data_IF_124969481640
#
_entry.id   IF_124969481640
#
_cell.length_a   1.000
_cell.length_b   1.000
_cell.length_c   1.000
_cell.angle_alpha   90.00
_cell.angle_beta   90.00
_cell.angle_gamma   90.00
#
_symmetry.space_group_name_H-M   'P 1'
#
loop_
_entity.id
_entity.type
_entity.pdbx_description
1 polymer ?
#
# COMPACT_ATOMS: atom_id res chain seq x y z
N UNK A 1 14.17 15.14 8.72
CA UNK A 1 14.45 15.26 10.36
C UNK A 1 12.81 14.98 10.88
N UNK A 2 12.97 14.16 11.65
CA UNK A 2 11.76 14.27 12.94
C UNK A 2 11.86 14.91 13.91
N UNK A 3 11.41 16.22 14.04
CA UNK A 3 11.62 17.13 15.09
C UNK A 3 10.23 16.56 16.25
N UNK A 4 10.75 15.55 16.69
CA UNK A 4 10.26 15.70 18.92
C UNK A 4 9.08 15.48 18.69
N UNK A 5 7.87 14.78 17.70
CA UNK A 5 6.04 14.91 18.45
C UNK A 5 6.22 13.62 18.62
N UNK A 6 7.21 12.30 18.28
CA UNK A 6 6.96 10.80 18.38
C UNK A 6 7.95 10.24 19.22
N UNK A 7 7.70 9.72 20.28
CA UNK A 7 8.75 9.11 21.12
C UNK A 7 9.73 7.97 19.97
N UNK A 8 8.43 7.29 19.29
CA UNK A 8 8.83 5.69 18.71
C UNK A 8 8.17 6.24 17.07
N UNK A 9 8.37 7.61 16.60
CA UNK A 9 7.88 8.08 14.91
C UNK A 9 9.42 7.54 14.53
N UNK A 10 9.30 7.10 13.20
CA UNK A 10 10.76 7.09 12.36
C UNK A 10 10.01 7.93 11.17
N UNK A 11 11.29 8.99 11.04
CA UNK A 11 10.50 9.82 9.14
C UNK A 11 11.08 8.80 7.93
N UNK A 12 10.44 8.57 7.42
CA UNK A 12 10.48 7.59 6.17
C UNK A 12 10.14 9.16 5.02
N UNK A 13 11.17 9.42 3.73
CA UNK A 13 10.42 9.43 2.22
C UNK A 13 10.43 8.87 1.47
N UNK A 14 9.98 9.56 0.20
CA UNK A 14 9.76 8.78 -0.80
C UNK A 14 10.33 8.13 -1.25
N UNK A 15 12.02 7.99 -1.38
CA UNK A 15 12.89 7.29 -1.80
C UNK A 15 13.17 5.60 -0.65
N UNK A 16 12.55 5.75 0.34
CA UNK A 16 12.66 4.73 1.26
C UNK A 16 11.53 3.62 0.51
N UNK A 17 10.81 3.98 -0.46
CA UNK A 17 9.39 3.43 -0.98
C UNK A 17 9.73 3.25 -2.28
N UNK A 18 9.30 2.12 -2.69
CA UNK A 18 9.52 1.48 -3.98
C UNK A 18 9.29 2.38 -5.56
N UNK A 19 8.04 2.96 -6.02
CA UNK A 19 7.90 3.39 -6.53
C UNK A 19 6.96 4.79 -6.16
N UNK A 20 6.39 5.09 -5.09
CA UNK A 20 6.13 5.97 -4.75
C UNK A 20 5.67 7.58 -4.96
N UNK A 21 5.20 7.98 -5.79
CA UNK A 21 5.26 9.39 -6.05
C UNK A 21 4.01 9.87 -6.08
N UNK A 22 4.14 11.91 -5.88
CA UNK A 22 2.72 12.32 -5.11
C UNK A 22 2.44 12.55 -6.55
N UNK A 23 1.08 13.25 -7.22
CA UNK A 23 0.60 13.32 -8.33
C UNK A 23 0.95 14.88 -8.35
N UNK A 24 1.11 15.44 -9.44
CA UNK A 24 1.67 16.53 -9.88
C UNK A 24 0.72 17.92 -9.39
N UNK A 25 -0.37 17.73 -9.12
CA UNK A 25 -1.15 18.80 -8.83
C UNK A 25 -1.90 17.93 -7.41
N UNK A 26 -2.45 19.03 -7.10
CA UNK A 26 -3.48 18.74 -6.04
C UNK A 26 -4.97 18.30 -5.97
N UNK A 27 -5.18 18.55 -7.62
CA UNK A 27 -6.14 18.31 -7.45
C UNK A 27 -6.42 16.82 -8.73
N UNK A 28 -5.60 16.21 -8.68
CA UNK A 28 -5.43 14.95 -9.11
C UNK A 28 -5.15 13.72 -8.27
N UNK A 29 -7.06 12.76 -8.59
CA UNK A 29 -6.49 11.70 -8.01
C UNK A 29 -5.30 10.49 -8.26
N UNK A 30 -4.73 10.25 -7.33
CA UNK A 30 -3.89 8.62 -7.62
C UNK A 30 -4.77 7.72 -7.90
N UNK A 31 -4.72 7.06 -9.11
CA UNK A 31 -5.72 6.27 -9.42
C UNK A 31 -5.01 4.57 -8.20
N UNK A 32 -5.92 4.03 -7.94
CA UNK A 32 -5.70 2.28 -7.03
C UNK A 32 -4.27 1.92 -7.87
N UNK A 33 -3.53 1.18 -7.47
CA UNK A 33 -2.79 0.32 -8.11
C UNK A 33 -1.40 0.95 -8.50
N UNK A 34 -1.32 2.41 -9.13
CA UNK A 34 -0.22 2.84 -10.00
C UNK A 34 0.98 3.30 -9.04
N UNK A 35 0.99 3.36 -7.36
CA UNK A 35 1.64 3.87 -6.37
C UNK A 35 2.16 2.07 -5.97
N UNK A 36 3.50 1.80 -6.12
CA UNK A 36 4.32 0.90 -5.21
C UNK A 36 4.40 1.53 -3.82
N UNK A 37 4.22 1.03 -2.57
CA UNK A 37 4.17 1.67 -0.98
C UNK A 37 5.08 0.46 -0.54
N UNK A 38 5.41 -0.11 -1.04
CA UNK A 38 6.32 -1.21 -0.48
C UNK A 38 8.03 -0.55 -0.48
N UNK A 39 8.45 -1.07 1.02
CA UNK A 39 9.72 -0.64 1.24
C UNK A 39 10.61 -1.39 0.49
N UNK A 40 11.78 -0.28 0.02
CA UNK A 40 12.94 -0.63 -0.50
C UNK A 40 13.78 -0.91 0.44
N UNK A 41 14.76 -1.74 -0.17
CA UNK A 41 16.02 -2.12 0.78
C UNK A 41 16.78 -0.71 1.71
N UNK A 42 17.04 -0.88 3.05
CA UNK A 42 17.41 -0.36 3.42
C UNK A 42 16.71 0.76 4.21
N UNK A 43 15.45 1.04 3.74
CA UNK A 43 14.38 1.51 4.58
C UNK A 43 14.59 1.85 6.08
N UNK A 44 14.61 3.08 6.48
CA UNK A 44 14.57 3.07 7.99
C UNK A 44 13.09 1.96 8.63
N UNK A 45 11.85 2.12 8.26
CA UNK A 45 10.88 1.55 8.76
C UNK A 45 11.07 -0.04 8.48
N UNK A 46 12.38 -0.66 8.35
CA UNK A 46 12.27 -1.93 8.36
C UNK A 46 12.64 -2.36 9.59
N UNK A 47 11.88 -3.44 10.36
CA UNK A 47 12.55 -3.78 11.61
C UNK A 47 12.41 -2.74 12.61
N UNK A 48 11.60 -1.48 12.65
CA UNK A 48 11.60 -0.82 13.73
C UNK A 48 10.26 -0.21 14.27
N UNK A 49 9.44 -0.80 14.32
CA UNK A 49 8.14 -1.50 15.01
C UNK A 49 8.48 -2.23 16.27
N UNK A 50 7.03 -2.12 17.05
CA UNK A 50 7.44 -3.02 18.23
C UNK A 50 6.05 -4.20 17.91
N UNK A 51 6.38 -5.19 18.66
CA UNK A 51 5.20 -6.60 18.38
C UNK A 51 3.82 -6.16 19.96
N UNK A 52 2.92 -6.53 18.58
CA UNK A 52 1.42 -5.89 19.29
C UNK A 52 0.89 -7.40 19.21
N UNK A 53 0.63 -7.64 20.62
CA UNK A 53 -0.37 -8.85 20.80
C UNK A 53 -1.59 -9.03 20.04
N UNK A 54 -2.42 -10.35 19.08
CA UNK A 54 -3.28 -10.20 17.91
C UNK A 54 -3.25 -9.38 16.85
N UNK A 55 -2.22 -8.70 16.84
CA UNK A 55 -1.93 -7.75 15.07
C UNK A 55 -0.45 -8.68 14.84
N UNK A 56 0.65 -8.92 15.53
CA UNK A 56 1.58 -9.93 14.52
C UNK A 56 1.50 -11.16 14.58
N UNK A 57 0.18 -11.59 15.21
CA UNK A 57 -0.03 -13.09 15.62
C UNK A 57 -0.58 -13.90 13.96
N UNK A 58 0.41 -14.80 13.40
CA UNK A 58 0.43 -15.29 12.99
C UNK A 58 1.07 -14.52 10.96
N UNK A 59 1.83 -13.39 11.39
CA UNK A 59 2.75 -13.52 9.95
C UNK A 59 4.43 -13.50 10.54
N UNK A 60 4.46 -13.97 8.98
CA UNK A 60 6.22 -14.34 8.90
C UNK A 60 6.78 -12.90 9.29
N UNK A 61 7.42 -12.80 10.45
CA UNK A 61 8.08 -12.00 10.41
C UNK A 61 9.67 -12.00 10.30
N UNK A 62 10.52 -11.48 9.89
CA UNK A 62 12.06 -11.59 10.11
C UNK A 62 12.58 -10.39 10.95
N UNK A 63 12.67 -10.73 11.98
CA UNK A 63 12.68 -9.70 13.12
C UNK A 63 11.77 -8.85 13.85
N UNK A 64 11.65 -7.52 14.09
CA UNK A 64 10.51 -6.70 14.40
C UNK A 64 9.79 -6.57 13.61
N UNK A 65 8.60 -5.78 13.73
CA UNK A 65 7.30 -5.68 12.21
C UNK A 65 7.66 -4.28 11.81
N UNK A 66 8.21 -4.21 10.53
CA UNK A 66 8.24 -3.23 9.45
C UNK A 66 6.77 -2.45 10.37
N UNK A 67 7.00 -0.77 10.32
CA UNK A 67 6.59 0.30 10.38
C UNK A 67 5.94 0.51 8.93
N UNK A 68 4.31 0.85 9.06
CA UNK A 68 3.59 0.34 7.97
C UNK A 68 2.38 -0.27 7.39
N UNK A 69 2.06 -0.39 6.30
CA UNK A 69 1.31 -1.47 5.86
C UNK A 69 1.67 -2.96 5.30
N UNK A 70 3.34 -2.46 4.89
CA UNK A 70 3.56 -3.91 3.99
C UNK A 70 5.00 -4.01 5.05
N UNK A 71 5.00 -5.41 4.99
CA UNK A 71 6.54 -6.32 5.33
C UNK A 71 7.64 -6.11 4.14
N UNK A 72 8.65 -5.96 4.16
CA UNK A 72 9.92 -6.10 3.14
C UNK A 72 9.90 -7.27 3.13
N UNK A 73 10.00 -7.45 1.76
CA UNK A 73 10.12 -8.74 0.99
C UNK A 73 8.97 -9.99 0.76
N UNK A 74 7.45 -9.39 1.21
CA UNK A 74 6.65 -10.15 1.33
C UNK A 74 5.91 -10.01 -0.08
N UNK A 75 5.21 -10.80 -0.27
CA UNK A 75 4.36 -10.51 -1.65
C UNK A 75 3.52 -9.72 -1.06
N UNK A 76 2.59 -9.25 -1.80
CA UNK A 76 1.26 -8.02 -2.05
C UNK A 76 0.58 -8.92 -0.49
N UNK A 77 -0.21 -8.64 0.14
CA UNK A 77 -1.52 -8.76 1.02
C UNK A 77 -2.78 -8.73 0.05
N UNK A 78 -3.45 -9.97 -0.26
CA UNK A 78 -4.92 -10.29 -0.93
C UNK A 78 -5.83 -9.97 0.16
N UNK A 79 -6.10 -7.97 -0.36
CA UNK A 79 -7.26 -7.69 0.34
C UNK A 79 -8.64 -7.91 0.03
N UNK A 80 -9.53 -8.46 1.03
CA UNK A 80 -10.96 -8.52 0.92
C UNK A 80 -11.61 -9.75 0.23
N UNK A 81 -12.55 -10.32 0.11
CA UNK A 81 -13.70 -11.40 -0.41
C UNK A 81 -12.76 -11.42 -2.13
N UNK A 82 -12.42 -12.79 -2.13
CA UNK A 82 -11.68 -13.55 -3.47
C UNK A 82 -13.12 -12.91 -4.61
N UNK A 83 -12.68 -12.01 -5.76
CA UNK A 83 -13.96 -11.56 -6.82
C UNK A 83 -14.64 -13.04 -7.08
N UNK A 84 -16.17 -12.89 -6.43
CA UNK A 84 -17.01 -13.81 -7.01
C UNK A 84 -16.91 -14.07 -8.28
N UNK A 85 -17.47 -15.32 -8.55
CA UNK A 85 -17.69 -15.26 -10.27
C UNK A 85 -18.25 -14.89 -11.21
N UNK A 86 -17.84 -14.25 -11.99
CA UNK A 86 -18.73 -13.41 -12.97
C UNK A 86 -20.00 -13.91 -13.40
N UNK A 87 -20.66 -15.32 -13.10
CA UNK A 87 -21.77 -15.67 -13.11
C UNK A 87 -23.01 -14.53 -12.45
N UNK A 88 -22.53 -13.79 -11.81
CA UNK A 88 -23.59 -13.07 -10.79
C UNK A 88 -23.10 -11.47 -11.77
N UNK A 89 -22.08 -10.97 -12.43
CA UNK A 89 -21.79 -10.02 -12.96
C UNK A 89 -22.06 -10.16 -14.03
N UNK A 90 -23.20 -9.99 -14.65
CA UNK A 90 -23.37 -9.76 -16.19
C UNK A 90 -22.93 -8.36 -16.44
N UNK A 91 -21.94 -7.90 -16.97
CA UNK A 91 -22.26 -6.11 -17.26
C UNK A 91 -23.36 -6.09 -18.14
N UNK A 92 -24.33 -5.26 -17.99
CA UNK A 92 -25.08 -4.72 -18.89
C UNK A 92 -24.38 -3.96 -20.16
N UNK A 93 -24.01 -4.20 -21.04
CA UNK A 93 -23.85 -3.91 -22.67
C UNK A 93 -22.43 -2.37 -22.28
N UNK A 94 -21.77 -2.66 -22.54
CA UNK A 94 -20.77 -1.76 -22.65
C UNK A 94 -21.39 -0.75 -24.42
N UNK A 95 -22.77 -0.10 -24.22
CA UNK A 95 -22.91 0.82 -25.32
C UNK A 95 -21.87 1.82 -26.30
N UNK A 96 -21.52 1.69 -27.35
CA UNK A 96 -20.99 2.67 -27.90
C UNK A 96 -21.19 3.97 -28.02
N UNK A 97 -20.46 4.91 -27.95
CA UNK A 97 -20.88 6.25 -27.02
C UNK A 97 -21.40 6.23 -29.03
N UNK A 98 -22.90 7.22 -28.70
CA UNK A 98 -23.77 7.86 -30.34
C UNK A 98 -22.47 8.87 -30.75
N UNK A 99 -22.28 8.33 -32.31
CA UNK A 99 -21.60 8.94 -33.19
C UNK A 99 -22.71 10.01 -33.70
N UNK A 100 -22.75 11.62 -33.04
CA UNK A 100 -23.97 12.25 -33.71
C UNK A 100 -23.28 12.84 -35.14
N UNK A 101 -23.56 12.87 -36.88
CA UNK A 101 -23.27 13.81 -37.47
C UNK A 101 -23.93 15.47 -37.23
#
# INVERSE_FOLDING_TARGET
QAIGVELHGVAVDFSDLATAQLPADWNLPALPGSQDLRLVSGSPAINAGAGLANFNDGFSLTGLPDLGAFEFGQPLPDYGPPPIPCDACTPAAYLPIITVP
#
